data_IF_801412182693
#
_entry.id   IF_801412182693
#
_cell.length_a   1.000
_cell.length_b   1.000
_cell.length_c   1.000
_cell.angle_alpha   90.00
_cell.angle_beta   90.00
_cell.angle_gamma   90.00
#
_symmetry.space_group_name_H-M   'P 1'
#
loop_
_entity.id
_entity.type
_entity.pdbx_description
1 polymer ?
#
# COMPACT_ATOMS: atom_id res chain seq x y z
N UNK A 1 -17.72 -35.45 46.38
CA UNK A 1 -15.80 -36.03 46.84
C UNK A 1 -15.32 -35.72 45.70
N UNK A 2 -14.70 -34.83 45.89
CA UNK A 2 -13.49 -34.30 45.30
C UNK A 2 -12.08 -35.22 45.13
N UNK A 3 -12.19 -36.36 44.54
CA UNK A 3 -10.62 -37.19 44.95
C UNK A 3 -9.66 -36.16 44.74
N UNK A 4 -8.64 -35.97 45.59
CA UNK A 4 -7.24 -35.64 45.77
C UNK A 4 -6.34 -36.51 44.30
N UNK A 5 -6.41 -35.90 43.09
CA UNK A 5 -5.86 -36.62 41.98
C UNK A 5 -3.95 -36.03 42.36
N UNK A 6 -3.60 -36.09 43.50
CA UNK A 6 -2.14 -35.77 43.58
C UNK A 6 -1.39 -37.12 41.82
N UNK A 7 -1.01 -36.28 41.33
CA UNK A 7 -0.29 -36.27 40.04
C UNK A 7 1.52 -36.78 40.20
N UNK A 8 1.43 -37.84 40.05
CA UNK A 8 2.83 -38.84 40.03
C UNK A 8 3.79 -38.30 38.93
N UNK A 9 4.87 -37.32 39.38
CA UNK A 9 5.85 -36.81 38.30
C UNK A 9 7.41 -37.19 39.35
N UNK A 10 8.40 -37.94 38.30
CA UNK A 10 9.64 -37.94 38.52
C UNK A 10 10.49 -37.21 38.74
N UNK A 11 11.40 -36.94 39.97
CA UNK A 11 12.11 -36.11 40.71
C UNK A 11 12.74 -35.38 39.73
N UNK A 12 12.97 -35.98 38.53
CA UNK A 12 13.86 -35.68 37.62
C UNK A 12 13.15 -34.58 36.49
N UNK A 13 11.51 -35.16 36.39
CA UNK A 13 10.44 -34.34 35.48
C UNK A 13 10.58 -32.94 36.33
N UNK A 14 10.69 -32.97 38.14
CA UNK A 14 10.29 -31.66 38.71
C UNK A 14 11.42 -31.28 38.28
N UNK A 15 12.61 -31.30 38.64
CA UNK A 15 13.92 -30.31 38.34
C UNK A 15 13.89 -29.96 37.28
N UNK A 16 13.41 -30.66 36.21
CA UNK A 16 13.51 -29.97 34.83
C UNK A 16 12.61 -29.22 34.75
N UNK A 17 11.20 -29.39 35.57
CA UNK A 17 10.18 -28.26 35.19
C UNK A 17 10.53 -26.75 36.12
N UNK A 18 11.05 -27.30 37.31
CA UNK A 18 11.64 -26.09 38.26
C UNK A 18 12.85 -25.21 37.40
N UNK A 19 13.65 -25.89 36.30
CA UNK A 19 14.59 -25.24 35.13
C UNK A 19 13.74 -24.31 34.55
N UNK A 20 12.96 -25.36 33.85
CA UNK A 20 11.45 -24.72 32.36
C UNK A 20 11.12 -23.13 33.75
N UNK A 21 10.39 -23.54 34.85
CA UNK A 21 9.78 -22.37 35.20
C UNK A 21 10.96 -21.20 35.22
N UNK A 22 12.13 -21.18 35.46
CA UNK A 22 13.31 -19.94 36.14
C UNK A 22 13.50 -19.29 34.82
N UNK A 23 13.58 -20.07 33.67
CA UNK A 23 14.31 -19.71 32.55
C UNK A 23 12.99 -19.31 31.89
N UNK A 24 11.93 -19.60 32.12
CA UNK A 24 10.28 -18.74 31.21
C UNK A 24 9.90 -17.52 31.33
N UNK A 25 9.86 -17.00 30.03
CA UNK A 25 9.11 -15.41 30.31
C UNK A 25 8.40 -15.69 30.15
N UNK A 26 7.43 -16.09 29.43
CA UNK A 26 5.85 -16.18 29.50
C UNK A 26 5.22 -16.78 30.55
N UNK A 27 4.11 -16.00 31.10
CA UNK A 27 3.34 -15.99 32.27
C UNK A 27 2.65 -17.14 31.98
N UNK A 28 2.24 -17.71 30.90
CA UNK A 28 0.77 -18.88 30.93
C UNK A 28 1.94 -19.90 30.95
N UNK A 29 3.15 -19.96 30.60
CA UNK A 29 4.01 -21.18 30.88
C UNK A 29 4.16 -21.78 31.58
N UNK A 30 4.99 -20.30 32.76
CA UNK A 30 4.97 -20.15 33.90
C UNK A 30 3.32 -20.89 35.22
N UNK A 31 2.51 -20.36 34.83
CA UNK A 31 1.38 -20.74 35.55
C UNK A 31 0.92 -22.24 35.26
N UNK A 32 0.89 -22.93 33.79
CA UNK A 32 0.77 -24.17 33.91
C UNK A 32 2.08 -24.86 34.35
N UNK A 33 3.37 -24.56 34.69
CA UNK A 33 4.29 -25.46 35.34
C UNK A 33 3.71 -25.34 36.74
N UNK A 34 3.69 -23.96 37.47
CA UNK A 34 3.42 -23.87 38.61
C UNK A 34 1.98 -25.03 38.88
N UNK A 35 1.09 -25.23 38.24
CA UNK A 35 -0.06 -25.69 37.84
C UNK A 35 0.48 -27.36 38.54
N UNK A 36 1.03 -27.80 37.85
CA UNK A 36 1.68 -29.57 37.43
C UNK A 36 2.69 -29.67 38.88
N UNK A 37 3.42 -28.77 38.95
CA UNK A 37 4.37 -28.91 40.60
C UNK A 37 3.62 -28.79 41.43
N UNK A 38 2.78 -28.18 42.07
CA UNK A 38 1.64 -27.80 43.10
C UNK A 38 0.66 -29.12 42.98
N UNK A 39 0.02 -29.15 41.69
CA UNK A 39 -0.42 -30.94 41.84
C UNK A 39 0.27 -31.97 42.40
N UNK A 40 1.53 -32.05 41.91
CA UNK A 40 2.27 -32.97 42.28
C UNK A 40 2.19 -33.48 44.02
N UNK A 41 3.06 -32.49 44.58
CA UNK A 41 2.90 -31.39 45.52
C UNK A 41 1.40 -31.79 46.99
N UNK A 42 0.43 -32.18 45.54
CA UNK A 42 -0.95 -32.54 46.55
C UNK A 42 -2.10 -31.64 46.70
N UNK A 43 -1.28 -30.06 46.30
CA UNK A 43 -2.21 -29.07 45.98
C UNK A 43 -3.33 -29.79 45.12
N UNK A 44 -4.74 -29.77 46.31
CA UNK A 44 -6.31 -29.92 45.11
C UNK A 44 -5.86 -28.36 44.17
N UNK A 45 -6.59 -28.72 42.86
CA UNK A 45 -7.17 -28.25 41.46
C UNK A 45 -8.18 -26.43 42.21
N UNK A 46 -8.55 -26.74 43.33
CA UNK A 46 -9.53 -25.92 43.78
C UNK A 46 -8.49 -25.07 44.34
N UNK A 47 -7.73 -25.39 45.22
CA UNK A 47 -5.93 -24.32 45.83
C UNK A 47 -5.47 -23.90 45.10
N UNK A 48 -5.16 -24.70 43.65
CA UNK A 48 -3.79 -23.81 42.65
C UNK A 48 -5.02 -22.88 42.01
N UNK A 49 -6.30 -23.21 41.76
CA UNK A 49 -6.97 -22.32 40.90
C UNK A 49 -7.14 -20.69 41.57
N UNK A 50 -7.44 -20.91 43.15
CA UNK A 50 -6.97 -19.26 43.81
C UNK A 50 -5.48 -19.16 43.78
N UNK A 51 -4.93 -20.08 43.86
CA UNK A 51 -3.03 -19.82 44.10
C UNK A 51 -3.00 -18.79 42.85
N UNK A 52 -3.19 -19.25 41.43
CA UNK A 52 -2.70 -18.64 40.26
C UNK A 52 -3.87 -17.52 39.73
N UNK A 53 -5.26 -17.33 40.46
CA UNK A 53 -5.99 -17.03 39.89
C UNK A 53 -6.61 -17.50 38.95
N UNK A 54 -7.12 -18.06 38.15
CA UNK A 54 -7.39 -18.87 37.64
C UNK A 54 -8.34 -19.68 37.77
N UNK A 55 -9.47 -20.10 36.72
CA UNK A 55 -10.50 -21.17 36.76
C UNK A 55 -10.08 -22.36 37.08
N UNK A 56 -10.81 -22.68 38.28
CA UNK A 56 -10.78 -24.56 38.55
C UNK A 56 -10.43 -25.36 37.25
N UNK A 57 -11.69 -25.10 36.33
CA UNK A 57 -11.68 -26.03 34.77
C UNK A 57 -10.42 -26.19 34.13
N UNK A 58 -9.75 -24.87 34.44
CA UNK A 58 -8.51 -24.23 33.09
C UNK A 58 -7.10 -25.04 33.77
N UNK A 59 -7.02 -25.56 35.47
CA UNK A 59 -5.98 -26.13 36.12
C UNK A 59 -6.64 -27.45 35.83
N UNK A 60 -7.38 -27.92 36.00
CA UNK A 60 -7.78 -29.39 35.73
C UNK A 60 -7.12 -29.77 34.21
N UNK A 61 -7.37 -28.60 33.00
CA UNK A 61 -7.06 -28.78 31.84
C UNK A 61 -5.42 -28.72 31.35
N UNK A 62 -4.97 -28.11 32.10
CA UNK A 62 -3.44 -27.68 32.25
C UNK A 62 -2.84 -28.72 32.58
N UNK A 63 -3.34 -29.71 33.89
CA UNK A 63 -2.89 -31.07 34.53
C UNK A 63 -2.98 -32.21 33.47
N UNK A 64 -4.09 -32.25 33.25
CA UNK A 64 -5.02 -33.27 31.86
C UNK A 64 -3.96 -33.31 30.45
N UNK A 65 -3.52 -31.67 29.81
CA UNK A 65 -2.80 -31.96 28.56
C UNK A 65 -1.37 -31.97 28.86
N UNK A 66 -0.68 -32.06 30.16
CA UNK A 66 0.47 -32.56 30.27
C UNK A 66 0.79 -34.10 30.42
N UNK A 67 -0.39 -34.66 31.58
CA UNK A 67 -0.60 -35.78 31.60
C UNK A 67 -0.25 -36.83 30.38
N UNK A 68 -1.09 -36.08 29.37
CA UNK A 68 -1.78 -36.64 28.29
C UNK A 68 -0.64 -36.42 27.02
N UNK A 69 -0.40 -35.38 26.53
CA UNK A 69 0.65 -34.77 25.61
C UNK A 69 1.78 -34.17 26.07
N UNK A 70 2.57 -33.93 27.32
CA UNK A 70 3.44 -33.67 27.81
C UNK A 70 3.24 -32.11 27.50
N UNK A 71 2.05 -31.58 27.85
CA UNK A 71 2.23 -30.17 26.79
C UNK A 71 2.24 -28.58 27.92
N UNK A 72 3.56 -27.97 27.97
CA UNK A 72 3.83 -26.64 28.90
C UNK A 72 3.26 -25.48 28.22
N UNK A 73 3.01 -25.68 27.00
CA UNK A 73 2.57 -24.33 26.03
C UNK A 73 1.39 -23.91 25.51
N UNK A 74 1.02 -22.95 25.56
CA UNK A 74 -0.56 -22.94 24.78
C UNK A 74 0.46 -22.37 22.94
N UNK A 75 -0.70 -23.60 22.34
CA UNK A 75 -0.43 -24.34 21.25
C UNK A 75 -1.33 -22.89 20.37
N UNK A 76 -1.10 -21.37 20.27
CA UNK A 76 -2.00 -20.20 19.78
C UNK A 76 -1.25 -20.77 17.78
N UNK A 77 -1.13 -21.50 17.50
CA UNK A 77 -1.15 -21.22 15.92
C UNK A 77 -1.69 -20.51 15.09
N UNK A 78 -0.91 -19.72 14.02
CA UNK A 78 -1.54 -18.60 13.59
C UNK A 78 -2.37 -19.61 12.13
N UNK A 79 -3.31 -18.98 11.03
CA UNK A 79 -3.78 -19.54 9.96
C UNK A 79 -2.98 -19.90 9.13
N UNK A 80 -2.70 -20.88 8.54
CA UNK A 80 -2.13 -21.47 7.55
C UNK A 80 -2.77 -20.10 6.29
N UNK A 81 -1.93 -20.18 4.99
CA UNK A 81 -2.37 -19.42 3.97
C UNK A 81 -3.71 -20.08 3.20
N UNK A 82 -4.54 -20.27 2.27
CA UNK A 82 -5.17 -21.27 1.91
C UNK A 82 -4.64 -20.93 0.52
N UNK A 83 -3.45 -20.75 0.29
CA UNK A 83 -2.84 -20.70 -0.82
C UNK A 83 -1.75 -21.14 -1.08
N UNK A 84 -1.30 -22.34 -1.44
CA UNK A 84 0.43 -22.88 -1.46
C UNK A 84 1.43 -21.83 -1.79
N UNK A 85 2.95 -22.13 -1.61
CA UNK A 85 3.70 -21.21 -1.81
C UNK A 85 3.58 -21.46 -3.65
N UNK A 86 3.46 -22.19 -4.37
CA UNK A 86 2.92 -22.39 -4.98
C UNK A 86 2.28 -20.98 -6.28
N UNK A 87 1.13 -21.27 -5.86
CA UNK A 87 0.22 -20.31 -5.99
C UNK A 87 -0.10 -19.06 -5.65
N UNK A 88 0.59 -18.71 -3.90
CA UNK A 88 0.79 -17.87 -4.19
C UNK A 88 2.18 -16.48 -5.00
N UNK A 89 3.11 -17.63 -5.16
CA UNK A 89 3.69 -17.11 -6.28
C UNK A 89 3.49 -16.66 -7.48
N UNK A 90 2.37 -17.65 -8.15
CA UNK A 90 1.91 -17.20 -9.72
C UNK A 90 0.97 -16.54 -9.47
N UNK A 91 0.31 -16.04 -8.11
CA UNK A 91 -0.52 -14.77 -7.90
C UNK A 91 0.08 -13.90 -7.34
N UNK A 92 0.60 -13.69 -7.27
CA UNK A 92 1.98 -12.19 -7.32
C UNK A 92 2.60 -11.88 -8.43
N UNK A 93 3.04 -12.57 -9.46
CA UNK A 93 3.38 -12.40 -10.33
C UNK A 93 2.07 -11.57 -11.00
N UNK A 94 1.09 -12.57 -11.49
CA UNK A 94 0.02 -12.28 -12.27
C UNK A 94 -0.94 -10.56 -12.01
N UNK A 95 -1.18 -10.62 -10.17
CA UNK A 95 -1.08 -9.02 -9.86
C UNK A 95 0.08 -8.10 -9.89
N UNK A 96 1.45 -8.54 -10.52
CA UNK A 96 2.23 -7.88 -10.47
C UNK A 96 2.49 -7.20 -12.19
N UNK A 97 1.84 -8.01 -12.82
CA UNK A 97 1.82 -7.76 -14.25
C UNK A 97 0.61 -7.05 -14.99
N UNK A 98 -0.81 -7.48 -14.51
CA UNK A 98 -1.66 -6.78 -14.69
C UNK A 98 -2.51 -6.00 -13.83
N UNK A 99 -3.08 -4.89 -13.90
CA UNK A 99 -4.07 -4.39 -13.35
C UNK A 99 -5.22 -4.89 -13.19
N UNK A 100 -5.34 -5.05 -11.80
CA UNK A 100 -6.68 -5.23 -11.20
C UNK A 100 -7.36 -4.32 -9.89
N UNK A 101 -8.34 -3.94 -10.70
CA UNK A 101 -9.07 -2.91 -9.82
C UNK A 101 -9.63 -3.14 -8.87
N UNK A 102 -10.19 -4.06 -8.72
CA UNK A 102 -11.19 -4.80 -7.26
C UNK A 102 -10.67 -5.94 -6.45
N UNK A 103 -10.62 -5.78 -5.20
CA UNK A 103 -10.36 -7.32 -4.49
C UNK A 103 -10.77 -8.54 -4.92
N UNK A 104 -12.66 -8.11 -4.95
CA UNK A 104 -13.42 -8.60 -6.28
C UNK A 104 -12.94 -9.72 -7.24
N UNK A 105 -12.37 -8.92 -7.86
CA UNK A 105 -11.78 -9.55 -9.41
C UNK A 105 -10.43 -10.27 -8.82
N UNK A 106 -9.91 -10.29 -8.24
CA UNK A 106 -8.94 -11.23 -7.41
C UNK A 106 -9.63 -12.14 -7.11
N UNK A 107 -10.63 -12.01 -6.15
CA UNK A 107 -10.90 -13.31 -5.37
C UNK A 107 -11.75 -14.32 -6.89
N UNK A 108 -12.35 -13.26 -7.65
CA UNK A 108 -12.95 -14.26 -8.75
C UNK A 108 -11.69 -15.27 -9.63
N UNK A 109 -10.78 -14.54 -9.68
CA UNK A 109 -9.56 -15.16 -10.50
C UNK A 109 -9.52 -15.96 -9.62
N UNK A 110 -9.19 -15.75 -8.74
CA UNK A 110 -8.12 -17.09 -7.50
C UNK A 110 -9.26 -18.54 -7.75
N UNK A 111 -11.08 -18.00 -7.14
CA UNK A 111 -12.01 -19.19 -7.59
C UNK A 111 -11.86 -19.45 -8.97
N UNK A 112 -11.62 -18.72 -9.59
CA UNK A 112 -11.50 -20.00 -11.52
C UNK A 112 -10.57 -20.49 -11.40
N UNK A 113 -9.32 -20.16 -11.48
CA UNK A 113 -8.18 -20.90 -11.48
C UNK A 113 -7.98 -22.24 -10.06
N UNK A 114 -8.31 -21.95 -8.93
CA UNK A 114 -8.04 -22.74 -7.87
C UNK A 114 -9.13 -23.47 -6.89
N UNK A 115 -10.40 -22.78 -7.57
CA UNK A 115 -11.76 -23.31 -6.48
C UNK A 115 -11.84 -23.30 -5.24
N UNK A 116 -10.75 -21.62 -4.68
CA UNK A 116 -10.23 -21.42 -3.44
C UNK A 116 -11.27 -20.19 -3.45
N UNK A 117 -11.95 -20.60 -2.74
CA UNK A 117 -13.24 -18.91 -2.50
C UNK A 117 -12.20 -18.34 -0.74
N UNK A 118 -12.27 -16.81 -1.48
CA UNK A 118 -11.89 -16.23 -0.28
C UNK A 118 -13.05 -14.98 -0.40
N UNK A 119 -13.03 -14.54 1.12
CA UNK A 119 -14.11 -13.33 1.39
C UNK A 119 -13.14 -11.99 1.67
N UNK A 120 -13.58 -11.30 1.21
CA UNK A 120 -12.92 -9.86 0.91
C UNK A 120 -12.17 -9.23 1.87
N UNK A 121 -12.45 -9.31 3.00
CA UNK A 121 -11.59 -9.06 3.94
C UNK A 121 -10.16 -10.41 4.23
N UNK A 122 -10.59 -11.29 3.78
CA UNK A 122 -9.57 -12.68 3.90
C UNK A 122 -8.52 -12.20 2.76
N UNK A 123 -8.90 -11.86 1.66
CA UNK A 123 -8.03 -11.63 0.49
C UNK A 123 -7.28 -10.44 0.40
N UNK A 124 -8.25 -9.10 1.40
CA UNK A 124 -7.17 -7.81 1.75
C UNK A 124 -6.55 -8.37 2.78
N UNK A 125 -5.94 -9.42 3.65
CA UNK A 125 -5.45 -9.65 4.28
C UNK A 125 -4.02 -9.95 3.50
N UNK A 126 -4.42 -11.06 2.85
CA UNK A 126 -3.36 -11.81 2.04
C UNK A 126 -2.78 -10.76 1.46
N UNK A 127 -3.63 -9.75 0.34
CA UNK A 127 -2.91 -8.74 -0.42
C UNK A 127 -1.87 -7.77 -0.01
N UNK A 128 -2.03 -7.49 1.47
CA UNK A 128 -1.22 -6.80 2.33
C UNK A 128 -0.17 -7.61 2.76
N UNK A 129 0.11 -8.84 3.47
CA UNK A 129 0.97 -9.50 3.62
C UNK A 129 1.77 -9.97 2.62
N UNK A 130 1.01 -9.92 1.48
CA UNK A 130 2.30 -10.04 -0.01
C UNK A 130 2.86 -8.74 -0.49
N UNK A 131 2.90 -7.64 0.90
CA UNK A 131 3.14 -6.23 -0.03
C UNK A 131 2.41 -5.60 -0.86
N UNK A 132 1.25 -6.19 -1.33
CA UNK A 132 0.54 -5.38 -2.43
C UNK A 132 -0.36 -3.75 -1.46
N UNK A 133 -0.53 -3.17 -1.87
CA UNK A 133 -1.15 -1.60 -1.54
C UNK A 133 -1.76 -1.30 -2.13
N UNK A 134 -3.35 -0.52 -1.99
CA UNK A 134 -3.82 -0.30 -3.28
C UNK A 134 -3.61 1.06 -3.34
N UNK A 135 -3.79 1.87 -4.32
CA UNK A 135 -3.20 3.09 -4.85
C UNK A 135 -3.70 3.00 -5.98
N UNK A 136 -3.61 4.41 -6.65
CA UNK A 136 -3.77 5.38 -8.17
C UNK A 136 -2.89 4.82 -9.23
N UNK A 137 -2.85 4.19 -10.36
CA UNK A 137 -1.44 3.47 -10.90
C UNK A 137 -1.29 5.28 -11.38
N UNK A 138 0.26 5.53 -11.87
CA UNK A 138 0.98 6.75 -12.03
C UNK A 138 0.62 7.10 -13.40
N UNK A 139 -0.15 7.60 -14.16
CA UNK A 139 -0.14 8.68 -15.76
C UNK A 139 1.11 8.73 -15.59
N UNK A 140 1.53 7.92 -16.52
CA UNK A 140 2.60 8.33 -17.90
C UNK A 140 1.83 8.26 -19.28
N UNK A 141 2.22 9.71 -19.88
CA UNK A 141 1.48 10.12 -21.06
C UNK A 141 1.87 9.20 -22.05
N UNK A 142 0.86 9.19 -22.94
CA UNK A 142 0.86 8.09 -23.65
C UNK A 142 2.13 7.86 -25.32
N UNK A 143 2.35 9.35 -25.49
CA UNK A 143 3.60 9.52 -26.42
C UNK A 143 4.85 9.59 -25.48
N UNK A 144 5.00 8.90 -24.64
CA UNK A 144 6.46 8.84 -23.63
C UNK A 144 7.04 7.92 -24.00
N UNK A 145 8.51 8.39 -24.75
CA UNK A 145 9.53 7.47 -25.08
C UNK A 145 11.24 7.48 -24.17
N UNK A 146 11.63 6.99 -24.04
CA UNK A 146 12.44 7.59 -23.31
C UNK A 146 13.78 7.83 -24.23
N UNK A 147 13.64 7.08 -25.59
CA UNK A 147 14.66 6.75 -26.62
C UNK A 147 14.62 8.42 -27.38
N UNK A 148 13.20 8.87 -27.89
CA UNK A 148 12.96 10.21 -27.95
C UNK A 148 13.32 11.29 -27.46
N UNK A 149 13.31 11.15 -26.03
CA UNK A 149 13.77 11.94 -25.17
C UNK A 149 15.27 11.98 -24.81
N UNK A 150 15.92 11.24 -25.13
CA UNK A 150 17.59 11.06 -25.21
C UNK A 150 18.33 11.80 -26.70
N UNK A 151 17.20 11.48 -27.86
CA UNK A 151 17.87 11.97 -28.59
C UNK A 151 17.44 13.32 -28.91
N UNK A 152 16.47 14.30 -28.26
CA UNK A 152 16.04 15.20 -27.95
C UNK A 152 17.31 16.35 -27.23
N UNK A 153 17.71 15.23 -25.81
CA UNK A 153 18.91 16.01 -25.05
C UNK A 153 19.99 16.19 -26.29
N UNK A 154 20.36 15.35 -26.60
CA UNK A 154 21.62 15.23 -27.59
C UNK A 154 21.40 16.63 -28.60
N UNK A 155 20.39 16.37 -29.51
CA UNK A 155 19.81 17.29 -30.11
C UNK A 155 20.08 19.11 -29.58
N UNK A 156 19.45 18.84 -28.31
CA UNK A 156 19.06 20.20 -27.60
C UNK A 156 21.11 20.65 -27.46
N UNK A 157 21.95 19.76 -27.08
CA UNK A 157 23.25 20.07 -26.51
C UNK A 157 23.86 20.53 -27.77
N UNK A 158 23.81 19.39 -28.80
CA UNK A 158 24.22 20.23 -30.22
C UNK A 158 23.77 21.77 -30.54
N UNK A 159 22.64 21.79 -30.87
CA UNK A 159 22.28 22.95 -30.96
C UNK A 159 22.27 23.97 -30.09
N UNK A 160 22.59 23.83 -28.82
CA UNK A 160 22.78 24.98 -27.73
C UNK A 160 24.40 25.62 -28.15
N UNK A 161 25.29 24.48 -28.48
CA UNK A 161 26.97 24.19 -28.77
C UNK A 161 27.16 25.70 -30.20
N UNK A 162 26.35 25.13 -31.15
CA UNK A 162 26.28 25.52 -32.37
C UNK A 162 25.62 27.24 -32.74
N UNK A 163 24.42 27.63 -32.09
CA UNK A 163 24.05 28.91 -32.23
C UNK A 163 24.33 29.97 -31.28
N UNK A 164 25.69 29.56 -30.82
CA UNK A 164 26.09 30.63 -30.35
C UNK A 164 25.48 31.51 -29.43
N UNK A 165 25.60 33.02 -29.31
CA UNK A 165 24.56 33.90 -28.93
C UNK A 165 23.32 34.42 -29.39
N UNK A 166 22.84 33.52 -30.45
CA UNK A 166 21.28 33.42 -30.98
C UNK A 166 20.77 33.00 -30.12
N UNK A 167 19.15 33.44 -29.79
CA UNK A 167 18.59 33.09 -28.73
C UNK A 167 17.54 31.63 -29.21
N UNK A 168 17.92 30.91 -28.74
CA UNK A 168 16.78 29.50 -28.20
C UNK A 168 15.34 29.86 -27.48
N UNK A 169 14.65 29.89 -28.78
CA UNK A 169 13.25 29.70 -27.92
C UNK A 169 12.53 28.98 -27.94
N UNK A 170 11.97 28.43 -26.53
CA UNK A 170 10.84 27.60 -26.58
C UNK A 170 9.27 28.07 -26.80
N UNK A 171 8.35 27.56 -28.11
CA UNK A 171 7.41 27.88 -27.86
C UNK A 171 6.12 27.27 -27.74
N UNK A 172 5.29 27.69 -26.86
CA UNK A 172 4.38 26.91 -26.66
C UNK A 172 2.75 27.23 -25.95
N UNK A 173 1.36 26.54 -26.79
CA UNK A 173 0.56 27.23 -26.68
C UNK A 173 -0.47 26.74 -25.50
N UNK A 174 -1.17 27.25 -24.55
CA UNK A 174 -2.01 27.03 -23.60
C UNK A 174 -3.43 27.53 -23.68
N UNK A 175 -4.47 27.00 -23.16
CA UNK A 175 -5.64 27.16 -23.15
C UNK A 175 -6.41 27.44 -21.69
N UNK A 176 -6.04 28.16 -20.65
CA UNK A 176 -6.55 28.32 -20.08
C UNK A 176 -8.30 28.06 -20.10
N UNK A 177 -8.91 27.93 -18.93
CA UNK A 177 -10.44 27.82 -18.88
C UNK A 177 -10.63 28.35 -17.57
N UNK A 178 -12.12 29.19 -17.84
CA UNK A 178 -12.19 29.91 -16.28
C UNK A 178 -13.53 29.08 -15.83
N UNK A 179 -13.12 27.95 -16.41
CA UNK A 179 -14.11 26.55 -15.52
C UNK A 179 -13.66 26.38 -14.75
N UNK A 180 -14.99 26.23 -13.30
CA UNK A 180 -15.55 25.58 -12.01
C UNK A 180 -14.74 24.37 -12.10
N UNK A 181 -13.33 23.72 -11.99
CA UNK A 181 -12.69 22.77 -11.30
C UNK A 181 -13.52 22.33 -9.74
N UNK A 182 -14.25 21.14 -10.33
CA UNK A 182 -15.19 20.72 -8.91
C UNK A 182 -13.95 20.13 -8.35
N UNK A 183 -13.87 20.02 -7.06
CA UNK A 183 -12.60 19.16 -6.27
C UNK A 183 -13.56 18.49 -4.90
N UNK A 184 -12.43 17.54 -4.36
CA UNK A 184 -12.98 16.60 -3.28
C UNK A 184 -13.81 17.69 -2.20
N UNK A 185 -14.76 16.85 -1.71
CA UNK A 185 -15.15 17.72 -0.34
C UNK A 185 -15.85 16.68 0.63
N UNK A 186 -16.03 17.41 2.01
CA UNK A 186 -16.44 16.09 2.75
C UNK A 186 -18.10 16.55 2.51
N UNK A 187 -18.87 15.48 2.09
CA UNK A 187 -20.67 15.90 2.45
C UNK A 187 -21.26 14.70 2.82
N UNK A 188 -22.52 14.95 3.63
CA UNK A 188 -22.99 14.36 4.52
C UNK A 188 -23.68 13.11 3.85
N UNK A 189 -23.25 11.84 4.24
CA UNK A 189 -24.01 10.58 3.39
C UNK A 189 -25.84 10.70 3.41
N UNK A 190 -25.69 11.12 2.19
CA UNK A 190 -27.30 10.51 1.46
C UNK A 190 -27.39 12.03 0.98
N UNK A 191 -26.84 13.20 0.62
CA UNK A 191 -27.07 14.75 0.41
C UNK A 191 -26.17 14.63 -0.43
N UNK A 192 -26.64 15.48 -1.32
CA UNK A 192 -25.97 16.33 -3.08
C UNK A 192 -25.61 17.53 -2.76
N UNK A 193 -24.40 18.05 -2.80
CA UNK A 193 -24.17 19.47 -2.68
C UNK A 193 -24.00 19.81 -3.86
N UNK A 194 -24.84 20.48 -4.91
CA UNK A 194 -24.29 21.41 -5.84
C UNK A 194 -23.34 22.20 -5.79
N UNK A 195 -22.67 22.40 -6.87
CA UNK A 195 -21.51 23.47 -7.02
C UNK A 195 -22.09 24.09 -8.58
N UNK A 196 -22.27 25.60 -8.09
CA UNK A 196 -22.30 26.33 -9.57
C UNK A 196 -21.32 26.23 -10.56
N UNK A 197 -21.62 26.05 -11.57
CA UNK A 197 -20.65 25.73 -12.96
C UNK A 197 -21.03 26.94 -13.84
N UNK A 198 -20.48 27.09 -14.63
CA UNK A 198 -20.31 27.97 -15.97
C UNK A 198 -20.81 27.27 -16.22
N UNK A 199 -21.81 27.63 -17.37
CA UNK A 199 -21.92 26.97 -18.57
C UNK A 199 -21.60 27.42 -19.84
N UNK A 200 -20.76 28.62 -20.02
CA UNK A 200 -19.80 28.75 -21.09
C UNK A 200 -18.48 28.22 -21.10
N UNK A 201 -18.00 27.34 -22.29
CA UNK A 201 -16.47 26.74 -21.71
C UNK A 201 -15.69 28.36 -22.67
N UNK A 202 -15.88 29.14 -22.35
CA UNK A 202 -14.79 30.26 -22.20
C UNK A 202 -13.43 29.70 -22.26
N UNK A 203 -12.50 29.65 -22.67
CA UNK A 203 -11.29 29.60 -22.88
C UNK A 203 -10.49 30.67 -23.60
N UNK A 204 -9.19 30.98 -22.91
CA UNK A 204 -8.28 31.80 -23.50
C UNK A 204 -7.42 31.15 -24.10
N UNK A 205 -6.89 31.29 -25.72
CA UNK A 205 -6.17 30.62 -25.92
C UNK A 205 -4.93 31.83 -26.56
N UNK A 206 -3.69 31.43 -24.94
CA UNK A 206 -2.46 31.97 -25.28
C UNK A 206 -0.86 31.35 -25.74
N UNK A 207 -0.33 32.14 -26.92
CA UNK A 207 1.05 31.87 -27.06
C UNK A 207 2.14 32.38 -26.14
N UNK A 208 3.14 31.14 -26.20
CA UNK A 208 3.77 32.00 -25.65
C UNK A 208 5.65 31.60 -26.02
N UNK A 209 6.26 32.41 -25.76
CA UNK A 209 7.68 31.92 -26.44
C UNK A 209 8.98 32.53 -25.38
N UNK A 210 9.21 31.84 -24.56
CA UNK A 210 10.12 31.61 -23.98
C UNK A 210 11.71 31.31 -24.21
N UNK A 211 12.74 32.29 -24.05
CA UNK A 211 14.27 32.64 -23.96
C UNK A 211 14.56 31.54 -22.66
N UNK A 212 15.50 31.01 -22.11
CA UNK A 212 15.88 30.57 -21.12
C UNK A 212 17.17 31.29 -20.68
N UNK A 213 17.96 32.32 -21.52
CA UNK A 213 18.81 33.20 -21.00
C UNK A 213 18.17 34.40 -20.75
N UNK A 214 16.69 34.65 -21.00
CA UNK A 214 16.33 35.61 -20.57
C UNK A 214 14.67 35.55 -19.90
N UNK A 215 14.70 34.68 -18.95
CA UNK A 215 13.29 33.92 -18.02
C UNK A 215 12.04 34.94 -17.53
N UNK A 216 12.88 36.25 -17.43
CA UNK A 216 11.87 37.83 -17.14
C UNK A 216 11.00 37.95 -17.81
N UNK A 217 11.09 37.53 -19.33
CA UNK A 217 10.75 38.45 -20.01
C UNK A 217 10.07 37.66 -21.39
N UNK A 218 9.05 36.22 -21.35
CA UNK A 218 9.08 36.25 -22.38
C UNK A 218 8.26 36.87 -23.28
N UNK A 219 7.94 36.08 -24.63
CA UNK A 219 6.76 37.14 -25.36
C UNK A 219 5.52 35.92 -24.97
N UNK A 220 4.47 37.03 -25.09
CA UNK A 220 2.91 36.44 -24.83
C UNK A 220 2.18 37.10 -25.53
N UNK A 221 1.42 36.24 -26.24
CA UNK A 221 0.35 36.88 -27.31
C UNK A 221 -1.06 36.18 -27.15
N UNK A 222 -2.17 36.75 -26.61
CA UNK A 222 -3.32 36.38 -26.67
C UNK A 222 -4.17 36.28 -28.49
N UNK A 223 -5.05 34.89 -28.78
CA UNK A 223 -5.61 35.02 -29.69
C UNK A 223 -6.91 34.25 -29.41
N UNK A 224 -7.60 34.71 -30.80
CA UNK A 224 -9.14 34.08 -30.85
C UNK A 224 -9.34 32.85 -31.33
N UNK A 225 -8.09 31.75 -31.91
CA UNK A 225 -7.91 30.65 -31.68
C UNK A 225 -6.45 30.10 -31.98
N UNK A 226 -5.80 29.68 -32.06
CA UNK A 226 -4.49 28.90 -32.00
C UNK A 226 -4.57 27.50 -33.85
N UNK A 227 -4.57 28.63 -34.71
CA UNK A 227 -4.35 28.04 -36.02
C UNK A 227 -3.03 28.58 -36.58
N UNK A 228 -2.90 27.80 -37.97
CA UNK A 228 -1.85 28.23 -38.71
C UNK A 228 -1.25 29.93 -38.93
N UNK A 229 -2.61 30.19 -38.98
CA UNK A 229 -2.56 31.92 -39.55
C UNK A 229 -1.67 32.67 -38.53
N UNK A 230 -2.39 32.36 -37.02
CA UNK A 230 -2.10 33.50 -35.63
C UNK A 230 -1.03 32.63 -35.25
N UNK A 231 -0.51 31.09 -35.68
CA UNK A 231 0.99 31.06 -35.57
C UNK A 231 2.24 31.68 -36.44
N UNK A 232 1.49 31.71 -37.45
CA UNK A 232 2.33 32.95 -38.67
C UNK A 232 2.75 34.16 -38.13
N UNK A 233 1.33 35.15 -37.68
CA UNK A 233 1.30 36.46 -36.75
C UNK A 233 2.43 35.82 -35.46
N UNK A 234 1.98 35.14 -34.62
CA UNK A 234 2.86 34.83 -33.58
C UNK A 234 4.99 34.77 -33.78
N UNK A 235 5.18 34.45 -35.10
CA UNK A 235 6.45 34.68 -35.47
C UNK A 235 7.24 36.02 -35.98
N UNK A 236 5.86 36.48 -36.30
CA UNK A 236 5.85 37.82 -36.72
C UNK A 236 6.34 39.05 -35.77
N UNK A 237 5.59 38.33 -34.16
CA UNK A 237 5.82 39.32 -33.26
C UNK A 237 7.23 38.88 -32.80
N UNK A 238 7.61 37.81 -32.66
CA UNK A 238 8.60 37.09 -32.22
C UNK A 238 9.79 38.07 -33.09
N UNK A 239 9.60 38.42 -34.49
CA UNK A 239 10.47 39.10 -34.81
C UNK A 239 10.87 40.41 -34.71
N UNK A 240 9.90 41.11 -34.18
CA UNK A 240 10.08 42.45 -33.32
C UNK A 240 10.84 42.69 -32.50
N UNK A 241 10.64 41.34 -31.42
CA UNK A 241 11.81 41.25 -30.24
C UNK A 241 12.86 41.13 -30.66
N UNK A 242 13.11 40.45 -31.54
CA UNK A 242 14.90 40.20 -31.92
C UNK A 242 14.85 40.69 -33.28
N UNK A 243 15.12 41.56 -33.69
CA UNK A 243 14.87 42.50 -34.73
C UNK A 243 16.35 42.00 -35.36
N UNK A 244 17.68 41.81 -34.53
CA UNK A 244 19.07 41.21 -35.18
C UNK A 244 18.94 40.35 -35.80
N UNK A 245 18.04 39.20 -35.47
CA UNK A 245 18.42 37.98 -35.80
C UNK A 245 17.20 37.72 -36.97
N UNK A 246 17.47 38.00 -38.30
CA UNK A 246 16.81 38.09 -39.40
C UNK A 246 17.42 37.23 -40.36
#
# INVERSE_FOLDING_TARGET
MLSNMKIFITEQQKAELERLHDSSRDGRVRDRIKAILLASEGWSSAMIAQALRLHQTTIDHHISEFLNKGKLKPENGGSDSKLSAEQTAFLISQLSDNLFHHTRDVIAFVTRTWNIIFSIPGMNKWLHRNGFTYKKPSGVPHKFSEEKKRQFIEYYKELKTTVGDEPILFIDGVHPTQATKISYGWIRKGQKKAVKTTGSRTRLNIMGALNLKALTSPLICEYKTINEYNVSRFFNEIRKVYPDYN
#
